data_IF_582290723745
#
_entry.id   IF_582290723745
#
_cell.length_a   1.000
_cell.length_b   1.000
_cell.length_c   1.000
_cell.angle_alpha   90.00
_cell.angle_beta   90.00
_cell.angle_gamma   90.00
#
_symmetry.space_group_name_H-M   'P 1'
#
loop_
_entity.id
_entity.type
_entity.pdbx_description
1 polymer ?
#
# COMPACT_ATOMS: atom_id res chain seq x y z
N UNK A 1 60.56 -40.57 -70.54
CA UNK A 1 59.24 -40.64 -69.79
C UNK A 1 59.19 -39.39 -69.50
N UNK A 2 57.57 -39.02 -69.70
CA UNK A 2 56.85 -38.35 -70.00
C UNK A 2 56.64 -37.18 -68.34
N UNK A 3 57.28 -35.45 -68.35
CA UNK A 3 57.50 -34.72 -68.02
C UNK A 3 55.96 -33.43 -67.90
N UNK A 4 55.00 -33.51 -67.26
CA UNK A 4 53.78 -32.98 -67.65
C UNK A 4 53.65 -31.45 -67.53
N UNK A 5 53.23 -30.76 -68.72
CA UNK A 5 53.17 -29.33 -68.37
C UNK A 5 52.28 -28.70 -67.17
N UNK A 6 52.66 -28.22 -66.25
CA UNK A 6 52.57 -27.61 -64.78
C UNK A 6 51.34 -26.78 -65.21
N UNK A 7 49.85 -26.54 -65.35
CA UNK A 7 48.95 -26.19 -65.36
C UNK A 7 48.61 -24.91 -64.30
N UNK A 8 49.11 -23.52 -64.58
CA UNK A 8 49.07 -22.53 -64.03
C UNK A 8 47.26 -22.56 -63.22
N UNK A 9 46.75 -22.65 -62.11
CA UNK A 9 45.72 -22.36 -61.17
C UNK A 9 45.15 -21.23 -61.93
N UNK A 10 44.13 -21.14 -62.21
CA UNK A 10 42.96 -19.72 -62.57
C UNK A 10 43.30 -19.20 -61.51
N UNK A 11 43.13 -18.31 -60.54
CA UNK A 11 42.68 -17.57 -59.66
C UNK A 11 41.00 -17.43 -59.81
N UNK A 12 40.20 -17.23 -59.02
CA UNK A 12 38.59 -17.22 -58.73
C UNK A 12 38.51 -15.70 -58.97
N UNK A 13 37.78 -15.25 -60.31
CA UNK A 13 37.45 -14.02 -60.44
C UNK A 13 36.53 -13.90 -58.72
N UNK A 14 36.92 -12.64 -58.55
CA UNK A 14 36.25 -12.09 -57.98
C UNK A 14 34.97 -11.63 -58.24
N UNK A 15 33.98 -11.83 -57.74
CA UNK A 15 32.24 -12.01 -58.10
C UNK A 15 32.23 -10.49 -57.96
N UNK A 16 31.85 -9.78 -58.45
CA UNK A 16 31.15 -8.74 -57.95
C UNK A 16 30.20 -8.54 -57.37
N UNK A 17 29.90 -7.75 -56.26
CA UNK A 17 29.27 -7.54 -55.13
C UNK A 17 27.37 -7.55 -56.04
N UNK A 18 26.53 -7.76 -55.61
CA UNK A 18 25.63 -8.09 -55.86
C UNK A 18 24.78 -6.90 -55.92
N UNK A 19 24.27 -6.45 -57.79
CA UNK A 19 24.16 -4.95 -57.90
C UNK A 19 22.74 -4.39 -56.84
N UNK A 20 23.58 -3.48 -56.27
CA UNK A 20 23.05 -3.11 -54.80
C UNK A 20 22.03 -2.17 -55.02
N UNK A 21 20.39 -2.37 -55.01
CA UNK A 21 19.48 -1.65 -55.84
C UNK A 21 19.97 -0.52 -55.19
N UNK A 22 20.29 0.65 -56.11
CA UNK A 22 20.37 2.03 -55.92
C UNK A 22 19.40 2.47 -54.82
N UNK A 23 18.06 1.92 -55.00
CA UNK A 23 17.15 2.63 -53.87
C UNK A 23 17.31 2.11 -52.79
N UNK A 24 17.82 1.06 -52.38
CA UNK A 24 18.20 0.61 -51.06
C UNK A 24 19.47 0.94 -50.70
N UNK A 25 20.54 1.57 -51.18
CA UNK A 25 21.50 2.43 -51.08
C UNK A 25 21.44 3.62 -50.83
N UNK A 26 20.25 4.17 -51.18
CA UNK A 26 19.87 5.20 -51.21
C UNK A 26 19.06 5.47 -49.73
N UNK A 27 18.26 4.41 -49.43
CA UNK A 27 17.53 4.55 -48.29
C UNK A 27 18.52 4.54 -47.08
N UNK A 28 19.19 3.06 -47.06
CA UNK A 28 20.53 2.91 -46.10
C UNK A 28 21.32 4.75 -45.90
N UNK A 29 22.05 5.33 -46.96
CA UNK A 29 22.60 6.30 -47.23
C UNK A 29 21.44 7.81 -45.92
N UNK A 30 20.54 7.91 -45.92
CA UNK A 30 19.18 8.69 -45.80
C UNK A 30 19.12 8.45 -43.94
N UNK A 31 19.37 7.12 -44.18
CA UNK A 31 18.90 6.35 -42.22
C UNK A 31 20.44 6.92 -41.62
N UNK A 32 21.52 6.47 -42.33
CA UNK A 32 23.02 6.56 -41.77
C UNK A 32 22.89 8.18 -41.77
N UNK A 33 22.72 9.49 -42.45
CA UNK A 33 22.67 10.49 -42.53
C UNK A 33 21.37 11.05 -41.11
N UNK A 34 20.63 10.42 -41.44
CA UNK A 34 19.82 10.99 -40.08
C UNK A 34 20.26 10.23 -38.56
N UNK A 35 20.26 9.28 -38.54
CA UNK A 35 21.66 8.78 -37.57
C UNK A 35 22.41 9.92 -36.82
N UNK A 36 23.67 9.95 -37.98
CA UNK A 36 24.32 11.14 -37.74
C UNK A 36 23.99 12.50 -37.05
N UNK A 37 23.17 13.17 -37.16
CA UNK A 37 22.19 14.44 -36.35
C UNK A 37 21.02 14.01 -36.52
N UNK A 38 20.50 13.42 -35.07
CA UNK A 38 19.13 13.26 -35.04
C UNK A 38 18.27 14.81 -34.35
N UNK A 39 18.82 15.52 -34.16
CA UNK A 39 18.18 16.50 -33.36
C UNK A 39 18.01 17.21 -34.02
N UNK A 40 16.70 17.88 -34.15
CA UNK A 40 16.05 18.64 -34.40
C UNK A 40 15.77 20.24 -33.33
N UNK A 41 16.41 21.28 -33.81
CA UNK A 41 15.73 22.27 -32.73
C UNK A 41 14.01 23.58 -33.40
N UNK A 42 13.41 22.81 -32.75
CA UNK A 42 11.89 23.58 -33.32
C UNK A 42 11.88 25.15 -32.95
N UNK A 43 11.17 26.09 -33.25
CA UNK A 43 10.74 27.21 -33.34
C UNK A 43 10.75 27.82 -31.88
N UNK A 44 10.18 26.73 -30.95
CA UNK A 44 9.89 27.23 -29.34
C UNK A 44 11.21 27.16 -28.51
N UNK A 45 12.17 26.32 -29.14
CA UNK A 45 13.46 25.94 -28.89
C UNK A 45 13.69 24.84 -28.14
N UNK A 46 12.67 23.59 -28.41
CA UNK A 46 12.85 22.23 -28.41
C UNK A 46 13.45 21.96 -28.66
N UNK A 47 14.40 20.70 -28.18
CA UNK A 47 15.42 20.09 -28.86
C UNK A 47 14.54 18.17 -29.40
N UNK A 48 14.07 18.21 -30.41
CA UNK A 48 13.50 16.98 -31.04
C UNK A 48 14.41 15.88 -31.60
N UNK A 49 14.25 14.47 -30.86
CA UNK A 49 15.17 13.39 -31.90
C UNK A 49 14.50 12.77 -32.94
N UNK A 50 14.84 12.64 -33.82
CA UNK A 50 13.90 11.88 -34.94
C UNK A 50 14.81 10.65 -35.53
N UNK A 51 14.57 9.54 -34.77
CA UNK A 51 15.23 8.09 -34.94
C UNK A 51 14.41 7.42 -35.63
N UNK A 52 14.59 6.53 -36.78
CA UNK A 52 13.44 5.65 -37.57
C UNK A 52 12.87 4.43 -36.49
N UNK A 53 11.99 4.44 -36.65
CA UNK A 53 11.03 3.29 -35.78
C UNK A 53 11.69 2.13 -35.57
N UNK A 54 13.13 1.60 -36.24
CA UNK A 54 13.49 0.41 -36.07
C UNK A 54 14.43 0.12 -35.27
N UNK A 55 14.78 1.47 -34.58
CA UNK A 55 15.69 1.60 -33.88
C UNK A 55 15.32 2.19 -32.49
N UNK A 56 15.78 0.89 -31.43
CA UNK A 56 15.18 1.17 -29.87
C UNK A 56 16.36 1.67 -29.38
N UNK A 57 15.95 2.64 -28.62
CA UNK A 57 17.30 3.47 -27.58
C UNK A 57 16.85 2.60 -26.32
N UNK A 58 18.17 1.95 -25.85
CA UNK A 58 17.82 1.40 -24.52
C UNK A 58 18.76 1.71 -23.58
N UNK A 59 18.84 2.12 -22.94
CA UNK A 59 19.81 2.71 -21.66
C UNK A 59 20.46 1.10 -21.14
N UNK A 60 21.74 1.25 -20.98
CA UNK A 60 22.56 -0.22 -20.71
C UNK A 60 22.65 0.69 -19.43
N UNK A 61 21.98 -0.07 -18.47
CA UNK A 61 22.27 0.47 -16.78
C UNK A 61 23.82 -0.17 -16.43
N UNK A 62 24.39 0.70 -16.05
CA UNK A 62 26.31 0.97 -15.58
C UNK A 62 26.01 0.81 -13.98
N UNK A 63 26.41 -0.99 -14.12
CA UNK A 63 25.84 -1.26 -12.82
C UNK A 63 27.16 -0.59 -11.38
N UNK A 64 27.94 -0.21 -12.35
CA UNK A 64 28.98 0.11 -10.95
C UNK A 64 28.71 1.61 -10.60
N UNK A 65 28.16 2.63 -11.52
CA UNK A 65 27.75 3.63 -11.20
C UNK A 65 26.53 3.95 -10.06
N UNK A 66 26.04 4.71 -8.82
CA UNK A 66 25.34 5.04 -8.28
C UNK A 66 24.24 6.11 -9.31
N UNK A 67 23.06 5.69 -9.03
CA UNK A 67 21.62 6.24 -9.91
C UNK A 67 21.72 7.96 -9.30
N UNK A 68 21.94 8.82 -10.73
CA UNK A 68 21.73 10.18 -10.58
C UNK A 68 20.72 10.83 -9.39
N UNK A 69 19.94 10.26 -9.07
CA UNK A 69 19.17 10.59 -7.67
C UNK A 69 18.57 9.17 -6.91
N UNK A 70 18.50 9.62 -5.39
CA UNK A 70 17.93 8.49 -4.35
C UNK A 70 16.99 8.27 -4.84
N UNK A 71 16.98 7.07 -4.95
CA UNK A 71 15.33 6.00 -5.29
C UNK A 71 14.79 5.66 -4.16
N UNK A 72 15.70 5.75 -2.84
CA UNK A 72 14.58 4.88 -1.66
C UNK A 72 13.07 5.40 -1.19
N UNK A 73 12.19 4.06 -1.08
CA UNK A 73 11.00 3.96 -0.69
C UNK A 73 11.24 3.17 0.34
N UNK A 74 11.57 4.45 1.88
CA UNK A 74 11.63 3.45 2.99
C UNK A 74 9.79 3.18 3.85
N UNK A 75 9.52 2.25 4.79
CA UNK A 75 8.92 2.02 5.70
C UNK A 75 9.22 2.28 7.21
N UNK A 76 8.31 2.91 7.73
CA UNK A 76 8.82 3.09 9.56
C UNK A 76 7.69 2.79 9.84
N UNK A 77 7.86 2.11 11.10
CA UNK A 77 6.74 2.16 12.14
C UNK A 77 7.26 2.76 13.44
N UNK A 78 8.29 3.52 13.83
CA UNK A 78 8.63 4.49 14.58
C UNK A 78 8.37 6.01 14.36
N UNK A 79 7.41 6.68 15.15
CA UNK A 79 7.69 8.11 14.66
C UNK A 79 8.51 8.66 14.49
N UNK A 80 9.53 8.29 15.58
CA UNK A 80 10.70 9.53 16.02
C UNK A 80 11.32 8.70 14.87
N UNK A 81 11.77 7.48 14.40
CA UNK A 81 12.70 7.04 13.10
C UNK A 81 12.27 8.13 11.91
N UNK A 82 11.16 8.04 11.58
CA UNK A 82 10.60 8.88 10.29
C UNK A 82 11.08 10.45 10.52
N UNK A 83 10.60 10.70 11.79
CA UNK A 83 11.24 12.30 12.00
C UNK A 83 12.61 12.35 11.75
N UNK A 84 13.72 11.75 12.10
CA UNK A 84 14.81 11.63 12.40
C UNK A 84 15.38 11.78 10.52
N UNK A 85 14.59 10.52 10.46
CA UNK A 85 14.93 10.63 8.42
C UNK A 85 14.49 11.65 7.75
N UNK A 86 13.54 11.92 8.01
CA UNK A 86 12.65 13.37 7.03
C UNK A 86 13.92 14.74 7.48
N UNK A 87 14.30 14.44 8.05
CA UNK A 87 14.58 16.12 8.84
C UNK A 87 16.25 15.68 8.40
N UNK A 88 16.59 14.63 7.87
CA UNK A 88 18.24 14.48 7.62
C UNK A 88 18.44 14.99 6.00
N UNK A 89 17.36 14.07 5.05
CA UNK A 89 16.95 14.34 3.98
C UNK A 89 16.69 15.44 3.01
N UNK A 90 15.66 16.42 3.95
CA UNK A 90 14.54 17.31 3.29
C UNK A 90 15.42 18.04 2.79
N UNK A 91 14.72 18.75 2.12
CA UNK A 91 14.91 20.01 1.30
C UNK A 91 13.42 21.02 0.90
N UNK A 92 13.53 21.85 0.29
CA UNK A 92 12.33 23.18 0.15
C UNK A 92 11.17 22.44 -0.79
N UNK A 93 11.25 21.03 -1.19
CA UNK A 93 10.52 20.22 -2.13
C UNK A 93 9.93 19.04 -0.99
N UNK A 94 10.65 19.25 -0.06
CA UNK A 94 9.89 18.17 0.67
C UNK A 94 8.03 18.35 1.12
N UNK A 95 7.66 17.19 1.15
CA UNK A 95 5.99 17.89 1.53
C UNK A 95 5.87 16.29 2.04
N UNK A 96 4.73 16.61 3.73
CA UNK A 96 4.24 15.54 4.41
C UNK A 96 2.73 15.23 3.62
N UNK A 97 2.55 13.97 3.19
CA UNK A 97 1.16 13.51 3.27
C UNK A 97 0.57 12.50 4.65
N UNK A 98 -0.64 13.00 5.20
CA UNK A 98 -1.21 12.37 5.78
C UNK A 98 -2.46 11.76 4.91
N UNK A 99 -2.68 10.15 5.10
CA UNK A 99 -3.65 9.71 4.70
C UNK A 99 -4.28 8.88 5.62
N UNK A 100 -5.48 9.41 6.41
CA UNK A 100 -6.34 9.06 7.87
C UNK A 100 -6.82 7.81 7.38
N UNK A 101 -7.67 7.37 6.18
CA UNK A 101 -8.44 6.10 6.17
C UNK A 101 -7.60 4.70 5.72
N UNK A 102 -5.68 5.00 5.16
CA UNK A 102 -4.75 4.46 4.86
C UNK A 102 -4.18 4.25 5.74
N UNK A 103 -4.08 4.87 6.99
CA UNK A 103 -2.78 5.18 8.40
C UNK A 103 -1.54 5.14 8.12
N UNK A 104 -1.24 5.72 7.16
CA UNK A 104 0.34 6.37 6.42
C UNK A 104 0.54 7.94 6.26
N UNK A 105 1.06 8.28 7.04
CA UNK A 105 2.36 9.26 6.45
C UNK A 105 3.30 9.12 5.61
N UNK A 106 3.01 10.12 4.75
CA UNK A 106 4.14 9.63 3.70
C UNK A 106 4.78 10.90 3.36
N UNK A 107 6.17 10.88 3.46
CA UNK A 107 6.99 12.00 3.36
C UNK A 107 8.06 11.91 1.78
N UNK A 108 7.41 12.94 1.31
CA UNK A 108 7.66 13.16 -0.04
C UNK A 108 8.98 13.79 -0.18
N UNK A 109 10.61 13.43 -0.32
CA UNK A 109 11.33 14.37 -0.25
C UNK A 109 12.00 14.89 -1.52
N UNK A 110 11.41 14.55 -2.28
CA UNK A 110 12.19 14.85 -3.76
C UNK A 110 10.68 15.11 -4.96
N UNK A 111 9.63 15.72 -4.18
CA UNK A 111 8.62 16.37 -4.64
C UNK A 111 8.78 17.24 -5.87
N UNK A 112 7.73 17.59 -6.23
CA UNK A 112 7.88 18.86 -7.61
C UNK A 112 8.13 19.98 -6.63
N UNK A 113 8.52 20.73 -7.30
CA UNK A 113 8.38 22.66 -7.16
C UNK A 113 7.07 22.78 -6.54
N UNK A 114 6.99 24.08 -5.60
CA UNK A 114 5.58 24.86 -5.33
C UNK A 114 5.97 25.66 -6.80
N UNK A 115 4.51 25.75 -7.09
CA UNK A 115 3.57 26.69 -8.43
C UNK A 115 4.09 27.99 -8.23
N UNK A 116 4.72 28.75 -7.12
CA UNK A 116 5.06 30.03 -7.43
C UNK A 116 6.55 30.03 -7.65
N UNK A 117 7.38 28.95 -7.64
CA UNK A 117 8.66 29.23 -8.03
C UNK A 117 8.82 29.09 -9.86
N UNK A 118 9.88 30.18 -9.82
CA UNK A 118 9.36 30.09 -11.31
C UNK A 118 9.90 28.79 -12.33
N UNK A 119 10.39 27.63 -11.26
CA UNK A 119 11.09 26.45 -12.12
C UNK A 119 9.81 25.63 -11.81
N UNK A 120 8.92 25.96 -11.66
CA UNK A 120 7.50 25.00 -11.35
C UNK A 120 7.28 23.74 -12.86
N UNK A 121 7.90 24.22 -14.19
CA UNK A 121 7.70 23.33 -15.43
C UNK A 121 8.45 22.28 -15.13
N UNK A 122 9.51 22.16 -14.06
CA UNK A 122 10.73 20.92 -14.11
C UNK A 122 10.08 19.93 -13.76
N UNK A 123 10.36 18.74 -14.51
CA UNK A 123 9.78 17.67 -13.58
C UNK A 123 10.93 17.10 -12.53
N UNK A 124 10.50 17.16 -11.38
CA UNK A 124 11.31 15.99 -10.10
C UNK A 124 11.66 14.99 -10.11
N UNK A 125 12.43 14.19 -9.45
CA UNK A 125 12.15 12.70 -9.75
C UNK A 125 11.47 12.27 -9.14
N UNK A 126 10.55 12.24 -7.50
CA UNK A 126 9.80 11.93 -7.11
C UNK A 126 10.02 10.53 -6.84
N UNK A 127 11.04 10.03 -6.43
CA UNK A 127 11.88 8.82 -5.84
C UNK A 127 11.88 8.15 -4.93
N UNK A 128 12.31 9.55 -3.85
CA UNK A 128 12.53 9.52 -2.51
C UNK A 128 11.51 9.73 -1.31
N UNK A 129 11.05 8.59 -0.99
CA UNK A 129 10.12 8.36 0.10
C UNK A 129 10.27 7.69 1.16
N UNK A 130 9.51 8.58 2.31
CA UNK A 130 9.87 7.89 4.23
C UNK A 130 8.19 7.89 4.20
N UNK A 131 7.57 6.61 4.24
CA UNK A 131 6.54 6.45 5.03
C UNK A 131 6.06 6.01 6.20
N UNK A 132 5.59 6.61 7.06
CA UNK A 132 5.26 5.97 8.48
C UNK A 132 4.09 5.31 7.93
N UNK A 133 4.05 3.80 8.54
CA UNK A 133 2.38 2.94 8.85
C UNK A 133 2.51 3.08 9.82
N UNK A 134 1.16 3.87 10.51
CA UNK A 134 0.39 3.57 12.10
C UNK A 134 -0.23 1.78 11.80
N UNK A 135 0.49 1.32 12.80
CA UNK A 135 0.05 0.42 13.17
C UNK A 135 -0.82 -0.03 14.30
N UNK A 136 -2.27 -0.87 13.89
CA UNK A 136 -3.03 -1.31 14.99
C UNK A 136 -2.25 -1.65 16.35
N UNK A 137 -2.42 -1.36 17.50
CA UNK A 137 -1.58 -2.21 18.95
C UNK A 137 -2.81 -4.04 18.43
N UNK A 138 -1.47 -4.96 19.10
CA UNK A 138 -2.11 -6.20 19.12
C UNK A 138 -3.50 -6.34 19.72
N UNK A 139 -3.65 -5.61 20.71
CA UNK A 139 -4.97 -5.39 21.54
C UNK A 139 -5.77 -4.59 21.27
N UNK A 140 -5.78 -3.82 20.34
CA UNK A 140 -6.82 -3.43 19.36
C UNK A 140 -7.02 -4.21 18.28
N UNK A 141 -6.52 -4.83 18.06
CA UNK A 141 -6.69 -5.87 16.85
C UNK A 141 -7.22 -6.69 17.12
N UNK A 142 -7.09 -7.32 18.62
CA UNK A 142 -7.67 -8.65 18.53
C UNK A 142 -9.27 -7.82 19.27
N UNK A 143 -9.47 -6.96 20.44
CA UNK A 143 -10.56 -6.61 20.65
C UNK A 143 -11.78 -6.12 19.55
N UNK A 144 -10.89 -5.58 18.10
CA UNK A 144 -11.50 -5.36 17.10
C UNK A 144 -12.34 -6.32 16.09
N UNK A 145 -11.37 -7.20 16.36
CA UNK A 145 -11.72 -8.82 15.49
C UNK A 145 -12.81 -9.71 16.25
N UNK A 146 -12.83 -9.52 17.81
CA UNK A 146 -13.85 -9.72 18.81
C UNK A 146 -15.36 -8.91 18.72
N UNK A 147 -14.98 -7.89 18.49
CA UNK A 147 -16.53 -7.00 18.64
C UNK A 147 -17.32 -7.31 17.53
N UNK A 148 -18.63 -6.82 17.33
CA UNK A 148 -19.84 -7.43 16.89
C UNK A 148 -19.98 -8.96 16.24
N UNK A 149 -19.44 -10.12 16.97
CA UNK A 149 -19.30 -10.97 16.47
C UNK A 149 -20.00 -12.32 17.87
N UNK A 150 -20.69 -13.29 17.57
CA UNK A 150 -21.20 -13.90 18.40
C UNK A 150 -20.37 -14.56 19.21
N UNK A 151 -19.91 -14.51 20.21
CA UNK A 151 -19.16 -16.07 21.04
C UNK A 151 -20.14 -16.79 21.59
N UNK A 152 -19.51 -18.31 21.95
CA UNK A 152 -20.10 -18.78 23.13
C UNK A 152 -19.51 -18.23 24.11
N UNK A 153 -20.57 -18.77 25.35
CA UNK A 153 -20.11 -18.30 26.67
C UNK A 153 -18.86 -18.93 26.98
N UNK A 154 -18.55 -20.18 27.26
CA UNK A 154 -16.93 -20.60 27.21
C UNK A 154 -16.02 -19.74 26.64
N UNK A 155 -16.02 -19.21 25.24
CA UNK A 155 -15.20 -18.78 24.67
C UNK A 155 -15.05 -17.43 25.29
N UNK A 156 -16.25 -16.69 25.25
CA UNK A 156 -15.93 -15.38 25.73
C UNK A 156 -15.49 -15.04 27.21
N UNK A 157 -15.86 -15.94 28.39
CA UNK A 157 -15.02 -16.02 29.34
C UNK A 157 -14.00 -16.18 29.14
N UNK A 158 -13.66 -17.07 28.36
CA UNK A 158 -11.94 -17.35 28.29
C UNK A 158 -10.98 -16.33 26.89
N UNK A 159 -11.82 -15.35 26.48
CA UNK A 159 -11.24 -14.51 26.23
C UNK A 159 -11.13 -13.10 27.30
N UNK A 160 -12.18 -12.72 27.82
CA UNK A 160 -12.32 -12.17 29.02
C UNK A 160 -10.71 -12.16 30.06
N UNK A 161 -10.58 -13.79 30.26
CA UNK A 161 -9.44 -13.95 31.08
C UNK A 161 -7.86 -13.33 30.00
N UNK A 162 -8.12 -14.15 28.84
CA UNK A 162 -6.79 -13.59 28.30
C UNK A 162 -5.94 -12.20 28.37
N UNK A 163 -7.35 -11.86 28.34
CA UNK A 163 -7.13 -9.98 28.15
C UNK A 163 -7.77 -8.99 28.96
N UNK A 164 -7.47 -9.96 30.40
CA UNK A 164 -8.10 -9.25 31.44
C UNK A 164 -7.25 -7.97 31.81
N UNK A 165 -5.87 -7.91 31.47
CA UNK A 165 -5.21 -6.54 31.95
C UNK A 165 -5.67 -5.43 30.89
N UNK A 166 -6.51 -5.54 30.10
CA UNK A 166 -6.91 -4.35 28.79
C UNK A 166 -8.41 -3.75 29.42
N UNK A 167 -8.83 -4.77 30.46
CA UNK A 167 -9.95 -4.08 31.16
C UNK A 167 -9.70 -3.11 31.91
N UNK A 168 -10.33 -2.02 31.87
CA UNK A 168 -9.87 -0.64 32.93
C UNK A 168 -10.87 -0.83 34.13
N UNK A 169 -12.23 -0.83 33.55
CA UNK A 169 -13.38 -0.97 34.43
C UNK A 169 -14.55 -1.57 33.76
N UNK A 170 -15.54 -1.75 34.72
CA UNK A 170 -15.41 -2.58 36.21
C UNK A 170 -14.52 -3.68 36.16
N UNK A 171 -13.80 -4.37 37.44
CA UNK A 171 -13.26 -5.56 37.46
C UNK A 171 -12.87 -6.32 36.65
N UNK A 172 -11.84 -6.64 36.34
CA UNK A 172 -11.56 -7.66 34.85
C UNK A 172 -12.13 -9.18 36.01
N UNK A 173 -12.33 -9.33 36.94
CA UNK A 173 -12.57 -10.51 37.69
C UNK A 173 -14.07 -10.60 38.01
N UNK A 174 -14.49 -9.36 38.34
CA UNK A 174 -16.43 -9.37 38.22
C UNK A 174 -16.64 -10.01 36.39
N UNK A 175 -16.22 -9.28 35.41
CA UNK A 175 -16.39 -9.08 33.88
C UNK A 175 -16.58 -10.87 33.27
N UNK A 176 -15.33 -11.45 34.16
CA UNK A 176 -15.02 -12.73 33.77
C UNK A 176 -16.54 -13.72 34.55
N UNK A 177 -16.72 -13.19 35.65
CA UNK A 177 -17.71 -13.94 36.46
C UNK A 177 -19.35 -13.79 35.37
N UNK A 178 -19.17 -12.45 35.39
CA UNK A 178 -20.68 -12.06 34.67
C UNK A 178 -20.90 -12.85 32.96
N UNK A 179 -19.49 -12.79 32.24
CA UNK A 179 -19.29 -14.05 31.30
C UNK A 179 -20.10 -15.16 31.31
N UNK A 180 -19.38 -15.72 32.61
CA UNK A 180 -19.47 -17.57 32.82
C UNK A 180 -21.04 -17.62 33.54
N UNK A 181 -21.46 -16.59 34.51
CA UNK A 181 -23.11 -16.83 34.90
C UNK A 181 -24.08 -16.29 34.07
N UNK A 182 -24.05 -15.64 33.52
CA UNK A 182 -24.83 -14.81 32.14
C UNK A 182 -26.10 -15.63 31.57
N UNK A 183 -26.66 -16.05 32.62
CA UNK A 183 -27.79 -17.38 32.25
C UNK A 183 -28.88 -16.02 32.30
N UNK A 184 -29.47 -15.05 31.28
CA UNK A 184 -30.04 -14.54 31.01
C UNK A 184 -31.77 -15.14 30.90
N UNK A 185 -32.13 -15.41 31.77
CA UNK A 185 -33.50 -15.77 32.04
C UNK A 185 -34.47 -14.33 31.50
N UNK A 186 -34.82 -14.97 29.98
CA UNK A 186 -35.47 -13.93 29.10
C UNK A 186 -37.06 -14.40 29.39
N UNK A 187 -37.44 -14.46 29.84
CA UNK A 187 -38.95 -15.64 31.04
C UNK A 187 -39.55 -14.12 30.61
N UNK A 188 -40.04 -13.84 29.67
CA UNK A 188 -41.26 -13.26 29.15
C UNK A 188 -42.56 -14.07 29.99
N UNK A 189 -42.91 -13.96 31.56
CA UNK A 189 -43.93 -14.38 32.02
C UNK A 189 -44.95 -13.81 31.65
N UNK A 190 -45.81 -14.28 30.30
CA UNK A 190 -47.15 -14.15 30.52
C UNK A 190 -48.28 -14.72 31.71
N UNK A 191 -48.76 -14.37 32.17
CA UNK A 191 -49.66 -13.95 33.52
C UNK A 191 -50.85 -13.23 33.03
N UNK A 192 -51.32 -14.14 31.96
CA UNK A 192 -52.88 -13.61 31.62
C UNK A 192 -53.40 -14.23 32.90
N UNK A 193 -53.98 -13.26 33.85
CA UNK A 193 -55.21 -14.09 35.00
C UNK A 193 -56.41 -13.48 34.55
N UNK A 194 -57.46 -14.72 33.70
CA UNK A 194 -58.39 -13.97 33.19
C UNK A 194 -59.53 -14.66 34.58
N UNK A 195 -60.39 -13.68 34.97
CA UNK A 195 -61.51 -13.79 35.86
C UNK A 195 -62.54 -13.96 34.80
N UNK A 196 -63.35 -15.34 34.77
CA UNK A 196 -64.00 -15.24 34.08
C UNK A 196 -65.61 -13.95 34.05
N UNK A 197 -65.88 -13.29 35.31
CA UNK A 197 -66.80 -13.24 35.72
C UNK A 197 -66.84 -11.40 35.55
N UNK A 198 -66.03 -11.07 34.36
CA UNK A 198 -66.48 -9.53 34.13
C UNK A 198 -65.45 -8.71 33.26
N UNK A 199 -65.19 -9.51 32.31
CA UNK A 199 -64.65 -9.50 30.96
C UNK A 199 -63.62 -7.83 30.69
N UNK A 200 -62.83 -7.48 32.08
CA UNK A 200 -62.07 -6.55 32.26
C UNK A 200 -60.53 -6.89 31.73
N UNK A 201 -59.90 -6.51 31.18
CA UNK A 201 -58.27 -7.46 30.80
C UNK A 201 -57.47 -6.35 31.06
N UNK A 202 -57.13 -6.26 32.44
CA UNK A 202 -55.76 -5.51 32.87
C UNK A 202 -54.27 -6.48 32.19
N UNK A 203 -53.62 -5.67 31.90
CA UNK A 203 -52.08 -5.61 31.02
C UNK A 203 -51.24 -5.08 32.04
N UNK A 204 -50.83 -5.92 32.22
CA UNK A 204 -49.28 -5.69 33.62
C UNK A 204 -47.90 -6.41 33.03
N UNK A 205 -47.29 -5.38 32.76
CA UNK A 205 -46.03 -6.10 32.24
C UNK A 205 -44.77 -5.75 33.08
N UNK A 206 -44.64 -6.73 33.58
CA UNK A 206 -43.53 -7.14 34.81
C UNK A 206 -42.38 -7.30 34.07
N UNK A 207 -41.41 -6.69 33.66
CA UNK A 207 -40.09 -7.20 33.02
C UNK A 207 -39.30 -7.53 34.58
N UNK A 208 -38.77 -8.79 34.58
CA UNK A 208 -38.54 -8.87 35.92
C UNK A 208 -36.67 -10.08 35.81
N UNK A 209 -35.60 -9.07 35.34
CA UNK A 209 -34.17 -9.90 35.21
C UNK A 209 -33.65 -9.99 35.99
N UNK A 210 -34.33 -11.31 36.69
CA UNK A 210 -33.26 -11.69 37.84
C UNK A 210 -32.31 -12.97 37.47
N UNK A 211 -30.97 -11.85 37.18
CA UNK A 211 -29.74 -13.16 37.67
C UNK A 211 -30.14 -12.37 39.34
N UNK A 212 -28.99 -13.51 39.66
CA UNK A 212 -28.79 -13.88 41.05
C UNK A 212 -29.15 -12.54 41.87
N UNK A 213 -29.64 -12.20 42.93
CA UNK A 213 -29.99 -11.70 43.95
C UNK A 213 -29.29 -9.34 43.55
N UNK A 214 -28.40 -9.37 43.33
CA UNK A 214 -27.78 -8.41 43.36
C UNK A 214 -26.75 -8.55 41.75
N UNK A 215 -26.64 -8.46 40.97
CA UNK A 215 -25.37 -9.16 40.01
C UNK A 215 -26.14 -7.79 39.00
N UNK A 216 -25.47 -6.31 38.93
CA UNK A 216 -26.04 -5.10 37.99
C UNK A 216 -25.16 -5.63 36.32
N UNK A 217 -25.76 -6.67 36.01
CA UNK A 217 -24.68 -6.54 34.23
C UNK A 217 -24.43 -5.38 33.76
N UNK A 218 -23.36 -5.16 33.25
CA UNK A 218 -22.80 -3.46 32.67
C UNK A 218 -23.01 -3.52 31.45
N UNK A 219 -24.04 -2.37 31.06
CA UNK A 219 -23.98 -2.21 29.51
C UNK A 219 -22.85 -1.94 29.01
N UNK A 220 -21.97 -1.39 29.36
CA UNK A 220 -20.28 -0.72 28.70
C UNK A 220 -19.60 -1.26 29.76
N UNK A 221 -18.28 -1.34 29.28
CA UNK A 221 -16.81 -1.55 30.03
C UNK A 221 -15.98 -0.99 29.44
N UNK A 222 -14.97 -0.45 30.07
CA UNK A 222 -13.44 0.45 28.84
C UNK A 222 -12.55 -0.15 29.36
N UNK A 223 -11.89 0.06 28.03
CA UNK A 223 -10.81 -0.90 27.99
C UNK A 223 -9.32 0.13 27.84
N UNK A 224 -8.12 -0.13 28.65
CA UNK A 224 -7.18 0.11 28.55
C UNK A 224 -5.82 0.23 27.79
N UNK A 225 -6.50 0.08 26.46
CA UNK A 225 -5.22 -0.28 25.30
C UNK A 225 -4.69 0.75 24.45
N UNK A 226 -3.47 0.73 24.27
CA UNK A 226 -2.89 1.61 23.27
C UNK A 226 -3.86 0.87 21.82
N UNK A 227 -3.88 2.13 21.37
CA UNK A 227 -4.70 2.25 19.89
C UNK A 227 -3.69 2.01 18.28
#
# INVERSE_FOLDING_TARGET
>A
MAQAPTSAAAAPAAAQPPFCDPRAALDVALDAARLANPVITGPDGRRYAALPKSHGLTELPNRAELPAWPTEALVFDDQASQIAYVNRFRDDRSILIADYRALTVTARLDWHPHNANPAFHTAAPDHHAATLKLLDSEEFARWNAAAGKMHDQADFARFLEENSTDIGYPDPAMMIEIARDFEATAGSTYKSSVRLDNGDRRLTFETDTRAREDMVIPQKFDLFIPV
#
